data_IF_252160482030
#
_entry.id   IF_252160482030
#
_cell.length_a   1.000
_cell.length_b   1.000
_cell.length_c   1.000
_cell.angle_alpha   90.00
_cell.angle_beta   90.00
_cell.angle_gamma   90.00
#
_symmetry.space_group_name_H-M   'P 1'
#
loop_
_entity.id
_entity.type
_entity.pdbx_description
1 polymer ?
#
# COMPACT_ATOMS: atom_id res chain seq x y z
N UNK A 1 -22.26 45.64 -60.46
CA UNK A 1 -23.46 44.56 -60.37
C UNK A 1 -24.64 44.56 -59.30
N UNK A 2 -25.34 44.74 -58.71
CA UNK A 2 -26.06 44.69 -57.69
C UNK A 2 -26.49 43.26 -57.51
N UNK A 3 -25.88 42.68 -56.25
CA UNK A 3 -26.15 41.39 -55.76
C UNK A 3 -27.35 41.65 -54.95
N UNK A 4 -28.38 40.06 -54.85
CA UNK A 4 -29.62 39.98 -53.87
C UNK A 4 -28.57 39.82 -52.74
N UNK A 5 -28.93 40.19 -51.26
CA UNK A 5 -28.41 40.26 -49.68
C UNK A 5 -28.88 38.73 -49.57
N UNK A 6 -27.80 37.76 -49.34
CA UNK A 6 -27.96 36.70 -48.39
C UNK A 6 -28.11 36.88 -47.01
N UNK A 7 -28.89 36.42 -46.17
CA UNK A 7 -28.84 35.99 -45.14
C UNK A 7 -29.09 34.15 -44.67
N UNK A 8 -28.01 33.87 -43.63
CA UNK A 8 -28.08 32.18 -43.33
C UNK A 8 -29.42 31.83 -42.57
N UNK A 9 -30.96 32.35 -43.23
CA UNK A 9 -31.96 31.99 -42.40
C UNK A 9 -32.94 30.37 -43.30
N UNK A 10 -33.08 29.61 -42.41
CA UNK A 10 -34.39 28.49 -43.17
C UNK A 10 -35.79 29.51 -43.58
N UNK A 11 -35.83 29.97 -44.14
CA UNK A 11 -37.20 30.36 -44.62
C UNK A 11 -38.03 29.28 -44.51
N UNK A 12 -39.82 28.95 -44.27
CA UNK A 12 -40.43 28.26 -44.17
C UNK A 12 -41.28 27.82 -44.96
N UNK A 13 -41.00 28.53 -46.14
CA UNK A 13 -41.79 28.35 -47.14
C UNK A 13 -40.78 29.16 -48.74
N UNK A 14 -41.17 29.25 -49.70
CA UNK A 14 -40.91 30.05 -50.73
C UNK A 14 -42.63 30.38 -51.43
N UNK A 15 -42.45 31.95 -51.22
CA UNK A 15 -43.33 33.01 -51.73
C UNK A 15 -43.53 31.99 -53.14
N UNK A 16 -44.71 31.75 -53.62
CA UNK A 16 -45.42 32.09 -54.48
C UNK A 16 -45.90 33.45 -55.36
N UNK A 17 -45.50 33.76 -56.26
CA UNK A 17 -45.48 34.97 -57.39
C UNK A 17 -47.09 34.55 -57.60
N UNK A 18 -47.87 35.58 -56.92
CA UNK A 18 -49.53 35.75 -57.41
C UNK A 18 -49.95 36.38 -58.95
N UNK A 19 -50.28 35.88 -59.38
CA UNK A 19 -51.14 36.98 -60.92
C UNK A 19 -51.41 38.20 -60.54
N UNK A 20 -51.58 38.88 -59.07
CA UNK A 20 -51.80 40.38 -58.51
C UNK A 20 -50.66 41.21 -58.16
N UNK A 21 -49.26 40.46 -57.64
CA UNK A 21 -48.25 40.88 -57.53
C UNK A 21 -47.37 41.93 -58.93
N UNK A 22 -47.12 42.78 -58.48
CA UNK A 22 -46.34 44.14 -59.52
C UNK A 22 -45.25 43.55 -59.54
N UNK A 23 -44.51 44.02 -60.94
CA UNK A 23 -43.31 43.45 -61.27
C UNK A 23 -42.18 44.45 -60.53
N UNK A 24 -41.81 44.31 -59.17
CA UNK A 24 -41.22 45.11 -58.49
C UNK A 24 -39.60 44.47 -58.44
N UNK A 25 -38.60 45.10 -58.77
CA UNK A 25 -37.12 44.71 -58.21
C UNK A 25 -36.64 45.24 -57.60
N UNK A 26 -35.16 45.63 -57.34
CA UNK A 26 -34.40 45.95 -55.92
C UNK A 26 -34.57 44.69 -54.73
N UNK A 27 -33.33 45.29 -53.76
CA UNK A 27 -33.23 44.09 -52.74
C UNK A 27 -34.81 43.47 -52.11
N UNK A 28 -35.76 44.33 -51.57
CA UNK A 28 -37.16 43.88 -51.18
C UNK A 28 -38.16 44.66 -52.55
N UNK A 29 -37.94 43.85 -53.53
CA UNK A 29 -38.11 44.05 -54.76
C UNK A 29 -39.76 42.44 -54.73
N UNK A 30 -41.18 42.49 -55.18
CA UNK A 30 -41.35 41.04 -54.92
C UNK A 30 -41.06 39.74 -55.88
N UNK A 31 -40.67 40.56 -57.18
CA UNK A 31 -40.25 39.66 -58.12
C UNK A 31 -38.56 39.13 -57.86
N UNK A 32 -38.19 39.45 -56.78
CA UNK A 32 -36.64 38.84 -56.25
C UNK A 32 -36.88 38.31 -54.88
N UNK A 33 -38.04 38.01 -54.58
CA UNK A 33 -38.81 37.32 -53.24
C UNK A 33 -38.30 35.30 -53.49
N UNK A 34 -38.81 35.01 -54.16
CA UNK A 34 -38.31 33.52 -54.27
C UNK A 34 -36.67 33.30 -54.11
N UNK A 35 -36.19 33.88 -55.08
CA UNK A 35 -34.98 34.12 -55.45
C UNK A 35 -33.93 34.26 -54.07
N UNK A 36 -34.18 35.26 -53.26
CA UNK A 36 -33.88 35.94 -51.55
C UNK A 36 -34.18 34.64 -50.58
N UNK A 37 -35.12 33.85 -51.13
CA UNK A 37 -35.27 32.93 -50.08
C UNK A 37 -34.70 31.61 -50.75
N UNK A 38 -34.64 31.21 -51.65
CA UNK A 38 -33.70 30.24 -52.08
C UNK A 38 -32.14 30.31 -51.57
N UNK A 39 -31.48 31.71 -51.61
CA UNK A 39 -30.52 31.78 -51.53
C UNK A 39 -29.94 31.73 -49.89
N UNK A 40 -30.85 32.28 -49.46
CA UNK A 40 -31.06 32.14 -48.19
C UNK A 40 -30.67 30.70 -46.71
N UNK A 41 -31.89 29.83 -47.54
CA UNK A 41 -31.84 28.64 -47.55
C UNK A 41 -30.45 27.71 -47.54
N UNK A 42 -29.90 27.89 -48.94
CA UNK A 42 -28.61 27.29 -49.18
C UNK A 42 -27.86 28.40 -48.67
N UNK A 43 -27.20 29.47 -48.00
CA UNK A 43 -26.55 29.72 -47.25
C UNK A 43 -26.31 29.44 -45.99
N UNK A 44 -27.51 29.39 -45.26
CA UNK A 44 -28.09 28.11 -44.17
C UNK A 44 -27.39 26.56 -44.28
N UNK A 45 -27.92 25.96 -45.19
CA UNK A 45 -27.47 24.90 -45.43
C UNK A 45 -25.77 24.52 -45.53
N UNK A 46 -25.70 25.58 -46.83
CA UNK A 46 -23.73 25.52 -46.48
C UNK A 46 -23.24 25.36 -45.17
N UNK A 47 -23.35 26.50 -44.17
CA UNK A 47 -23.61 26.71 -42.85
C UNK A 47 -23.58 25.67 -41.98
N UNK A 48 -24.79 25.28 -42.10
CA UNK A 48 -24.72 23.63 -41.73
C UNK A 48 -23.70 22.93 -41.96
N UNK A 49 -23.54 22.26 -42.79
CA UNK A 49 -22.94 21.49 -43.43
C UNK A 49 -21.20 21.53 -43.22
N UNK A 50 -20.62 22.89 -43.26
CA UNK A 50 -19.28 23.54 -43.51
C UNK A 50 -18.99 23.47 -41.41
N UNK A 51 -20.46 23.21 -40.51
CA UNK A 51 -20.44 23.21 -39.21
C UNK A 51 -20.25 21.73 -38.92
N UNK A 52 -21.00 21.25 -39.78
CA UNK A 52 -20.96 19.85 -38.99
C UNK A 52 -18.93 18.72 -39.84
N UNK A 53 -18.75 19.49 -40.65
CA UNK A 53 -17.20 19.27 -40.78
C UNK A 53 -16.50 19.68 -40.13
N UNK A 54 -16.75 21.05 -39.64
CA UNK A 54 -15.68 21.00 -38.59
C UNK A 54 -15.40 21.10 -37.13
N UNK A 55 -17.16 20.17 -36.49
CA UNK A 55 -17.38 19.86 -35.62
C UNK A 55 -16.52 18.17 -35.87
N UNK A 56 -16.86 17.55 -36.84
CA UNK A 56 -16.45 16.16 -37.00
C UNK A 56 -14.71 16.29 -37.14
N UNK A 57 -14.23 17.85 -37.83
CA UNK A 57 -12.87 17.50 -37.58
C UNK A 57 -11.88 17.94 -36.08
N UNK A 58 -12.91 18.52 -35.33
CA UNK A 58 -12.35 19.12 -34.07
C UNK A 58 -12.46 17.14 -33.20
N UNK A 59 -13.76 16.71 -33.60
CA UNK A 59 -13.85 15.29 -33.19
C UNK A 59 -12.79 13.94 -33.46
N UNK A 60 -11.82 14.58 -34.43
CA UNK A 60 -11.25 13.59 -34.85
C UNK A 60 -10.11 13.82 -34.57
N UNK A 61 -9.71 15.19 -34.35
CA UNK A 61 -8.33 15.90 -33.66
C UNK A 61 -8.15 15.95 -32.08
N UNK A 62 -9.22 15.52 -31.51
CA UNK A 62 -9.37 15.58 -30.10
C UNK A 62 -8.63 14.23 -29.76
N UNK A 63 -7.86 13.82 -29.08
CA UNK A 63 -7.41 12.79 -28.26
C UNK A 63 -8.35 11.75 -27.80
N UNK A 64 -9.04 12.51 -26.69
CA UNK A 64 -10.32 11.46 -25.94
C UNK A 64 -11.44 12.29 -26.78
N UNK A 65 -12.28 12.13 -27.65
CA UNK A 65 -13.56 12.88 -28.02
C UNK A 65 -14.94 12.73 -27.65
N UNK A 66 -14.71 11.15 -25.99
CA UNK A 66 -15.84 10.28 -25.39
C UNK A 66 -15.10 10.60 -24.64
N UNK A 67 -15.76 11.57 -23.88
CA UNK A 67 -15.14 12.35 -22.08
C UNK A 67 -15.84 11.14 -21.04
N UNK A 68 -17.09 10.23 -21.45
CA UNK A 68 -17.36 8.67 -20.60
C UNK A 68 -16.71 7.56 -20.36
N UNK A 69 -15.90 7.85 -21.36
CA UNK A 69 -14.73 6.57 -21.28
C UNK A 69 -13.74 6.98 -20.46
N UNK A 70 -12.65 5.90 -20.11
CA UNK A 70 -11.19 6.02 -19.51
C UNK A 70 -10.21 6.44 -20.79
N UNK A 71 -9.85 7.84 -20.17
CA UNK A 71 -8.37 7.96 -21.27
C UNK A 71 -7.41 7.62 -21.97
N UNK A 72 -7.46 7.54 -22.74
CA UNK A 72 -6.22 6.55 -23.73
C UNK A 72 -4.97 6.70 -22.48
N UNK A 73 -4.21 7.96 -22.40
CA UNK A 73 -3.30 8.29 -21.99
C UNK A 73 -3.43 8.44 -20.02
N UNK A 74 -2.66 7.30 -19.11
CA UNK A 74 -2.61 7.88 -18.05
C UNK A 74 -4.05 7.94 -17.53
N UNK A 75 -5.39 7.13 -17.90
CA UNK A 75 -6.51 6.95 -17.30
C UNK A 75 -6.45 6.87 -15.64
N UNK A 76 -7.58 7.09 -15.06
CA UNK A 76 -7.82 7.35 -13.67
C UNK A 76 -8.95 6.01 -13.93
N UNK A 77 -8.83 5.13 -13.10
CA UNK A 77 -10.02 4.11 -13.20
C UNK A 77 -11.16 4.12 -11.77
N UNK A 78 -12.23 4.13 -12.25
CA UNK A 78 -13.27 4.21 -11.34
C UNK A 78 -14.25 3.37 -11.50
N UNK A 79 -14.63 2.96 -10.15
CA UNK A 79 -15.79 2.17 -10.26
C UNK A 79 -14.48 0.79 -9.68
N UNK A 80 -14.89 -0.26 -10.43
CA UNK A 80 -14.64 -1.98 -10.27
C UNK A 80 -14.26 -2.61 -11.74
N UNK A 81 -12.95 -1.90 -12.41
CA UNK A 81 -12.51 -1.78 -13.12
C UNK A 81 -11.75 -3.49 -13.20
N UNK A 82 -12.04 -4.58 -14.35
CA UNK A 82 -11.85 -5.54 -14.75
C UNK A 82 -10.78 -5.72 -15.43
N UNK A 83 -9.85 -6.58 -15.39
CA UNK A 83 -8.35 -6.90 -16.40
C UNK A 83 -8.56 -8.50 -16.54
N UNK A 84 -7.90 -8.77 -17.54
CA UNK A 84 -7.23 -9.93 -18.05
C UNK A 84 -6.18 -10.22 -16.71
N UNK A 85 -6.85 -11.50 -15.82
CA UNK A 85 -5.29 -12.13 -14.79
C UNK A 85 -4.48 -12.60 -15.47
N UNK A 86 -3.05 -12.12 -15.06
CA UNK A 86 -1.59 -12.59 -16.03
C UNK A 86 -1.28 -13.58 -15.61
N UNK A 87 -0.52 -14.83 -16.06
CA UNK A 87 0.27 -15.88 -15.63
C UNK A 87 0.84 -15.74 -14.49
N UNK A 88 1.34 -16.65 -12.97
CA UNK A 88 2.44 -16.59 -12.54
C UNK A 88 3.56 -16.41 -12.80
N UNK A 89 3.91 -15.10 -12.28
CA UNK A 89 5.60 -15.35 -12.26
C UNK A 89 5.77 -14.29 -13.64
N UNK A 90 4.32 -13.54 -14.33
CA UNK A 90 4.80 -12.56 -15.97
C UNK A 90 5.42 -11.29 -14.70
N UNK A 91 6.40 -11.04 -15.47
CA UNK A 91 7.00 -9.60 -14.82
C UNK A 91 7.09 -8.75 -15.85
N UNK A 92 5.70 -8.75 -16.94
CA UNK A 92 5.88 -7.48 -17.85
C UNK A 92 5.31 -6.49 -17.44
N UNK A 93 4.78 -5.20 -18.16
CA UNK A 93 4.40 -3.64 -17.89
C UNK A 93 2.99 -4.20 -17.72
N UNK A 94 2.03 -5.15 -17.54
CA UNK A 94 0.73 -5.20 -17.50
C UNK A 94 0.50 -5.33 -16.24
N UNK A 95 -1.38 -4.51 -15.91
CA UNK A 95 -1.96 -4.67 -15.14
C UNK A 95 -1.63 -5.58 -14.41
N UNK A 96 -1.36 -5.37 -12.82
CA UNK A 96 -1.68 -6.41 -11.66
C UNK A 96 -3.07 -6.36 -10.98
N UNK A 97 -3.55 -7.53 -11.20
CA UNK A 97 -4.90 -7.71 -11.01
C UNK A 97 -5.11 -8.22 -9.34
N UNK A 98 -6.05 -7.88 -8.78
CA UNK A 98 -6.34 -8.45 -7.27
C UNK A 98 -6.38 -10.10 -7.40
N UNK A 99 -6.43 -10.58 -8.10
CA UNK A 99 -6.38 -12.23 -8.50
C UNK A 99 -5.46 -12.33 -8.64
N UNK A 100 -4.15 -11.78 -9.68
CA UNK A 100 -2.86 -11.97 -10.02
C UNK A 100 -2.13 -12.30 -8.11
N UNK A 101 -2.21 -10.97 -7.42
CA UNK A 101 -1.33 -10.44 -6.04
C UNK A 101 -2.00 -11.62 -5.09
N UNK A 102 -2.97 -12.26 -4.78
CA UNK A 102 -4.24 -13.65 -4.59
C UNK A 102 -3.26 -14.83 -4.64
N UNK A 103 -3.27 -14.87 -5.90
CA UNK A 103 -2.37 -16.51 -6.41
C UNK A 103 -1.00 -16.15 -5.91
N UNK A 104 -0.40 -14.92 -6.69
CA UNK A 104 0.93 -14.88 -6.26
C UNK A 104 1.72 -15.10 -4.28
N UNK A 105 1.10 -14.33 -3.58
CA UNK A 105 0.58 -14.42 -1.95
C UNK A 105 0.51 -16.10 -2.09
N UNK A 106 -0.84 -16.50 -2.47
CA UNK A 106 -0.64 -18.08 -1.64
C UNK A 106 0.25 -18.95 -2.49
N UNK A 107 0.26 -18.70 -3.42
CA UNK A 107 2.38 -19.23 -4.21
C UNK A 107 3.26 -18.98 -3.01
N UNK A 108 3.41 -17.87 -2.81
CA UNK A 108 4.48 -17.53 -1.67
C UNK A 108 3.76 -18.48 -0.02
N UNK A 109 2.78 -18.29 0.19
CA UNK A 109 2.37 -19.17 1.19
C UNK A 109 2.31 -20.70 1.15
N UNK A 110 1.37 -20.72 0.07
CA UNK A 110 1.51 -22.34 -0.32
C UNK A 110 2.41 -23.44 -0.25
N UNK A 111 4.03 -22.85 -0.57
CA UNK A 111 5.49 -23.11 -0.37
C UNK A 111 6.17 -22.82 0.95
N UNK A 112 5.10 -22.78 1.89
CA UNK A 112 5.78 -22.04 3.47
C UNK A 112 4.66 -22.04 4.49
N UNK A 113 3.20 -23.32 4.49
CA UNK A 113 2.50 -22.86 5.40
C UNK A 113 3.06 -23.54 6.63
N UNK A 114 3.58 -24.76 6.43
CA UNK A 114 4.46 -25.69 7.68
C UNK A 114 5.66 -24.77 7.93
N UNK A 115 6.39 -24.70 6.79
CA UNK A 115 7.81 -23.23 6.94
C UNK A 115 7.72 -21.97 7.22
N UNK A 116 6.22 -21.35 7.46
CA UNK A 116 6.40 -20.67 8.32
C UNK A 116 5.75 -20.58 10.10
N UNK A 117 5.53 -21.69 9.48
CA UNK A 117 4.61 -22.13 11.10
C UNK A 117 6.31 -22.84 11.71
N UNK A 118 6.58 -23.19 11.37
CA UNK A 118 8.16 -23.79 11.79
C UNK A 118 8.92 -22.57 12.16
N UNK A 119 8.82 -21.62 11.20
CA UNK A 119 9.63 -20.00 11.45
C UNK A 119 8.77 -19.33 12.80
N UNK A 120 7.48 -19.51 13.09
CA UNK A 120 6.98 -18.91 14.32
C UNK A 120 7.48 -20.06 15.48
N UNK A 121 7.35 -21.31 15.48
CA UNK A 121 7.55 -21.96 16.03
C UNK A 121 9.15 -21.82 16.91
N UNK A 122 9.86 -21.56 16.07
CA UNK A 122 11.26 -21.24 15.93
C UNK A 122 11.59 -19.88 17.10
N UNK A 123 10.97 -18.61 16.42
CA UNK A 123 10.96 -17.73 16.63
C UNK A 123 10.01 -17.24 18.00
N UNK A 124 8.70 -17.78 18.07
CA UNK A 124 8.38 -18.60 19.54
C UNK A 124 9.57 -19.09 20.99
N UNK A 125 9.81 -20.10 20.40
CA UNK A 125 10.92 -21.12 21.35
C UNK A 125 12.25 -20.24 21.84
N UNK A 126 12.33 -19.05 21.05
CA UNK A 126 13.55 -18.28 21.48
C UNK A 126 13.20 -17.15 21.99
N UNK A 127 11.88 -17.00 22.31
CA UNK A 127 11.07 -16.06 22.80
C UNK A 127 10.89 -14.22 22.58
N UNK A 128 10.70 -14.69 21.15
CA UNK A 128 11.02 -13.05 20.22
C UNK A 128 11.64 -12.56 20.36
N UNK A 129 12.56 -12.57 21.11
CA UNK A 129 13.81 -11.95 21.81
C UNK A 129 14.63 -11.39 20.72
N UNK A 130 14.99 -9.73 20.30
CA UNK A 130 15.67 -9.14 19.41
C UNK A 130 17.28 -9.37 19.44
N UNK A 131 17.52 -9.37 20.77
CA UNK A 131 19.03 -9.35 21.42
C UNK A 131 19.52 -11.24 22.21
N UNK A 132 18.57 -12.09 21.75
CA UNK A 132 18.90 -13.55 22.34
C UNK A 132 19.88 -13.54 22.88
N UNK A 133 20.90 -13.73 21.58
CA UNK A 133 22.35 -13.69 22.60
C UNK A 133 23.13 -12.75 23.04
N UNK A 134 22.44 -11.57 23.47
CA UNK A 134 22.89 -10.64 24.58
C UNK A 134 22.49 -11.62 25.85
N UNK A 135 20.64 -11.94 25.57
CA UNK A 135 20.48 -12.35 27.00
C UNK A 135 20.63 -13.66 27.67
N UNK A 136 21.22 -14.10 26.72
CA UNK A 136 21.36 -15.73 27.32
C UNK A 136 23.15 -15.95 27.42
N UNK A 137 23.81 -14.60 26.92
CA UNK A 137 25.29 -14.21 27.78
C UNK A 137 25.06 -13.81 28.98
N UNK A 138 24.04 -12.69 29.07
CA UNK A 138 23.96 -11.86 31.10
C UNK A 138 23.44 -13.06 31.63
N UNK A 139 22.37 -14.13 31.09
CA UNK A 139 21.93 -15.35 32.27
C UNK A 139 23.11 -15.97 32.31
N UNK A 140 24.45 -16.49 31.54
CA UNK A 140 25.12 -16.78 31.52
C UNK A 140 26.32 -16.48 32.41
N UNK A 141 26.74 -15.29 32.53
CA UNK A 141 27.46 -14.60 32.98
C UNK A 141 26.81 -14.31 34.76
N UNK A 142 25.83 -14.11 35.13
CA UNK A 142 25.26 -14.33 36.29
C UNK A 142 25.42 -15.85 36.77
N UNK A 143 26.36 -16.70 36.33
CA UNK A 143 26.35 -18.28 37.15
C UNK A 143 27.62 -17.99 37.71
N UNK A 144 28.09 -18.94 38.50
CA UNK A 144 29.08 -18.40 39.63
C UNK A 144 30.39 -18.76 38.88
N UNK A 145 31.22 -18.42 38.25
CA UNK A 145 32.28 -18.61 37.41
C UNK A 145 33.39 -19.90 38.33
N UNK A 146 33.67 -20.76 37.60
CA UNK A 146 34.43 -22.37 38.54
C UNK A 146 36.38 -21.78 38.72
N UNK A 147 36.91 -20.32 38.17
CA UNK A 147 37.64 -20.33 38.37
C UNK A 147 37.73 -19.21 39.39
N UNK A 148 36.66 -18.26 39.93
CA UNK A 148 37.01 -17.96 41.49
C UNK A 148 36.56 -18.60 42.46
N UNK A 149 36.43 -20.00 42.06
CA UNK A 149 35.87 -20.71 44.07
C UNK A 149 35.26 -20.10 44.75
N UNK A 150 34.44 -19.44 44.05
CA UNK A 150 33.40 -18.77 45.31
C UNK A 150 33.33 -17.56 45.62
N UNK A 151 34.38 -16.96 45.13
CA UNK A 151 34.49 -15.44 45.64
C UNK A 151 33.30 -14.95 44.81
N UNK A 152 33.05 -15.23 43.80
CA UNK A 152 31.89 -14.30 43.35
C UNK A 152 30.42 -14.87 43.72
N UNK A 153 30.23 -15.26 45.11
CA UNK A 153 29.01 -15.63 45.99
C UNK A 153 28.42 -14.15 46.47
N UNK A 154 27.37 -13.32 45.67
CA UNK A 154 26.95 -12.52 46.13
C UNK A 154 26.74 -12.22 47.83
N UNK A 155 25.91 -13.49 48.30
CA UNK A 155 25.39 -13.44 49.41
C UNK A 155 26.46 -14.59 50.60
N UNK A 156 27.82 -15.08 50.82
CA UNK A 156 28.18 -15.82 51.47
C UNK A 156 27.46 -16.54 52.74
N UNK A 157 27.29 -15.49 53.46
CA UNK A 157 26.87 -16.24 54.73
C UNK A 157 24.95 -16.40 54.30
N UNK A 158 24.30 -15.96 53.34
CA UNK A 158 22.81 -16.80 53.48
C UNK A 158 23.50 -18.33 52.32
N UNK A 159 24.77 -18.41 51.59
CA UNK A 159 24.80 -19.31 50.77
C UNK A 159 25.56 -20.84 51.85
N UNK A 160 25.86 -20.38 52.68
CA UNK A 160 26.52 -21.25 54.31
C UNK A 160 25.36 -21.77 54.93
N UNK A 161 24.24 -20.82 55.04
CA UNK A 161 23.27 -20.94 55.65
C UNK A 161 22.01 -21.72 54.95
N UNK A 162 22.05 -22.20 53.74
CA UNK A 162 21.55 -22.75 52.45
C UNK A 162 22.14 -24.42 52.35
N UNK A 163 23.48 -24.48 52.61
CA UNK A 163 23.58 -25.42 52.87
C UNK A 163 23.78 -26.04 54.08
N UNK A 164 23.38 -25.76 54.71
CA UNK A 164 23.05 -25.99 56.58
C UNK A 164 24.32 -25.64 57.42
N UNK A 165 25.20 -25.14 57.40
CA UNK A 165 26.38 -25.21 57.72
C UNK A 165 26.82 -24.15 58.49
N UNK A 166 25.30 -23.09 59.19
CA UNK A 166 25.20 -22.18 60.32
C UNK A 166 26.03 -22.44 61.50
N UNK A 167 26.26 -21.81 62.59
CA UNK A 167 26.42 -21.81 63.71
C UNK A 167 26.03 -22.78 64.60
N UNK A 168 26.82 -24.20 65.40
CA UNK A 168 26.71 -25.15 65.38
C UNK A 168 26.84 -26.46 64.93
N UNK A 169 26.42 -26.37 63.14
CA UNK A 169 26.70 -27.19 62.41
C UNK A 169 27.64 -28.32 61.99
N UNK A 170 28.82 -28.13 62.28
CA UNK A 170 29.95 -28.25 61.38
C UNK A 170 30.33 -29.50 62.77
N UNK A 171 30.38 -28.77 63.91
CA UNK A 171 30.74 -30.08 65.85
C UNK A 171 29.56 -29.40 66.46
N UNK A 172 29.01 -30.12 66.96
CA UNK A 172 28.33 -30.18 68.47
C UNK A 172 29.16 -30.03 69.11
N UNK A 173 28.62 -28.61 70.16
CA UNK A 173 29.14 -28.15 71.22
C UNK A 173 29.86 -29.41 72.58
N UNK A 174 30.61 -29.49 72.62
CA UNK A 174 31.45 -30.54 73.33
C UNK A 174 32.14 -31.59 73.20
N UNK A 175 32.24 -31.89 72.06
CA UNK A 175 32.89 -32.73 70.98
C UNK A 175 34.27 -32.33 71.21
N UNK A 176 35.13 -33.21 71.68
CA UNK A 176 36.51 -33.23 71.71
C UNK A 176 37.32 -32.90 70.40
N UNK A 177 37.78 -31.65 69.91
CA UNK A 177 38.91 -31.21 68.67
C UNK A 177 40.15 -31.40 68.99
N UNK A 178 41.11 -32.52 68.25
CA UNK A 178 42.53 -32.67 68.31
C UNK A 178 42.91 -31.35 67.85
N UNK A 179 43.93 -30.46 68.36
CA UNK A 179 44.26 -29.09 68.39
C UNK A 179 45.71 -29.35 68.10
N UNK A 180 46.10 -28.84 67.15
CA UNK A 180 48.08 -29.34 66.83
C UNK A 180 48.83 -27.84 67.33
N UNK A 181 48.36 -26.82 68.40
CA UNK A 181 48.93 -26.31 69.26
C UNK A 181 48.39 -26.16 70.55
N UNK A 182 49.43 -25.09 71.47
CA UNK A 182 49.09 -25.30 73.11
C UNK A 182 48.20 -24.02 73.18
N UNK A 183 47.69 -23.34 72.22
CA UNK A 183 46.86 -22.42 72.68
C UNK A 183 45.68 -22.65 71.68
N UNK A 184 44.74 -22.86 72.17
CA UNK A 184 43.22 -22.77 71.39
C UNK A 184 42.81 -21.58 70.95
N UNK A 185 42.29 -21.93 69.78
CA UNK A 185 41.57 -20.60 69.23
C UNK A 185 40.78 -20.04 69.68
N UNK A 186 40.36 -18.61 69.60
CA UNK A 186 39.19 -18.47 70.15
C UNK A 186 37.99 -18.39 70.31
N UNK A 187 36.89 -18.38 70.93
CA UNK A 187 35.67 -19.43 71.47
C UNK A 187 35.95 -20.92 71.96
N UNK A 188 37.10 -21.10 71.52
CA UNK A 188 37.40 -22.75 72.56
C UNK A 188 37.93 -22.91 73.58
N UNK A 189 37.86 -23.88 74.53
CA UNK A 189 38.39 -24.33 75.44
C UNK A 189 39.23 -25.77 75.51
N UNK A 190 40.17 -25.19 76.25
CA UNK A 190 40.95 -26.48 76.31
C UNK A 190 40.45 -27.82 77.22
N UNK A 191 40.41 -28.83 77.33
CA UNK A 191 39.42 -30.25 77.44
C UNK A 191 40.67 -30.98 78.64
N UNK A 192 40.55 -30.07 79.49
CA UNK A 192 41.81 -30.39 81.12
C UNK A 192 41.07 -31.57 82.01
N UNK A 193 39.82 -32.21 82.04
CA UNK A 193 39.08 -32.95 82.78
C UNK A 193 38.36 -32.41 83.74
#
# INVERSE_FOLDING_TARGET
MANLPETPQWESGIYQIEVSDPVLGGPDGISNRQAKQLASRTSYLKQKVEKSGTDLAAHIAAVDPHTQYATKASPTFTGTPTAPTPANGDNSKKLATTEFVAKALAALAGSAPETLDTLKELADALGNDPNFATTVLNKLAEKLAKDQNGADIPEPALFVKNLGLGEGSALPVGVPVPWPSATPPAGWLKCNG
#
